data_IF_279948166912
#
_entry.id   IF_279948166912
#
_cell.length_a   1.000
_cell.length_b   1.000
_cell.length_c   1.000
_cell.angle_alpha   90.00
_cell.angle_beta   90.00
_cell.angle_gamma   90.00
#
_symmetry.space_group_name_H-M   'P 1'
#
loop_
_entity.id
_entity.type
_entity.pdbx_description
1 polymer ?
#
# COMPACT_ATOMS: atom_id res chain seq x y z
N UNK A 1 3.71 -16.87 -18.13
CA UNK A 1 2.29 -16.99 -17.08
C UNK A 1 2.33 -17.07 -16.03
N UNK A 2 2.30 -18.26 -15.46
CA UNK A 2 2.08 -18.77 -14.00
C UNK A 2 3.55 -18.00 -12.81
N UNK A 3 4.60 -17.58 -13.62
CA UNK A 3 5.72 -17.28 -12.84
C UNK A 3 5.44 -15.63 -12.05
N UNK A 4 4.50 -15.22 -13.40
CA UNK A 4 4.36 -13.55 -13.39
C UNK A 4 3.36 -13.57 -12.38
N UNK A 5 2.17 -14.87 -12.20
CA UNK A 5 1.14 -15.16 -11.63
C UNK A 5 1.63 -14.71 -10.00
N UNK A 6 2.45 -15.60 -9.86
CA UNK A 6 3.09 -16.08 -8.08
C UNK A 6 3.86 -14.84 -7.44
N UNK A 7 4.29 -14.06 -8.77
CA UNK A 7 5.48 -12.63 -8.43
C UNK A 7 3.97 -11.62 -7.98
N UNK A 8 3.32 -11.54 -8.86
CA UNK A 8 2.15 -10.69 -8.76
C UNK A 8 1.66 -11.10 -7.26
N UNK A 9 0.96 -12.12 -6.97
CA UNK A 9 0.20 -12.47 -5.91
C UNK A 9 1.40 -12.28 -4.19
N UNK A 10 2.22 -12.49 -4.98
CA UNK A 10 3.05 -12.51 -3.51
C UNK A 10 3.60 -11.15 -3.15
N UNK A 11 3.78 -10.05 -3.83
CA UNK A 11 3.75 -8.62 -3.78
C UNK A 11 2.34 -8.29 -3.21
N UNK A 12 1.44 -8.45 -3.96
CA UNK A 12 0.22 -8.01 -2.90
C UNK A 12 -0.35 -8.43 -2.19
N UNK A 13 0.14 -9.67 -1.89
CA UNK A 13 0.14 -9.72 -0.36
C UNK A 13 0.46 -9.48 0.46
N UNK A 14 2.15 -9.26 0.72
CA UNK A 14 3.22 -8.33 0.96
C UNK A 14 2.69 -7.30 1.19
N UNK A 15 2.20 -6.32 0.13
CA UNK A 15 1.39 -5.32 0.56
C UNK A 15 -0.13 -5.01 1.04
N UNK A 16 -1.05 -6.16 0.96
CA UNK A 16 -2.20 -6.10 1.62
C UNK A 16 -2.04 -6.51 3.38
N UNK A 17 -0.68 -7.17 3.43
CA UNK A 17 -0.33 -7.18 4.91
C UNK A 17 0.12 -6.21 5.46
N UNK A 18 0.51 -5.47 4.98
CA UNK A 18 1.42 -4.18 5.63
C UNK A 18 1.06 -3.14 5.70
N UNK A 19 0.10 -2.84 4.37
CA UNK A 19 -0.46 -1.33 4.25
C UNK A 19 -2.35 -1.97 4.58
N UNK A 20 -2.54 -2.96 4.82
CA UNK A 20 -4.21 -2.92 5.16
C UNK A 20 -4.51 -3.73 6.43
N UNK A 21 -3.81 -4.94 6.15
CA UNK A 21 -3.91 -5.76 7.62
C UNK A 21 -3.57 -5.06 9.22
N UNK A 22 -2.34 -4.66 9.18
CA UNK A 22 -1.33 -4.45 9.95
C UNK A 22 -1.75 -3.07 10.61
N UNK A 23 -2.11 -2.30 9.54
CA UNK A 23 -3.28 -0.88 10.06
C UNK A 23 -4.55 -1.19 10.82
N UNK A 24 -4.92 -2.30 10.27
CA UNK A 24 -6.46 -2.63 10.65
C UNK A 24 -6.67 -3.43 12.14
N UNK A 25 -5.48 -4.61 11.95
CA UNK A 25 -5.08 -4.83 13.23
C UNK A 25 -4.48 -3.49 14.53
N UNK A 26 -3.98 -2.58 14.27
CA UNK A 26 -3.50 -2.00 15.42
C UNK A 26 -4.86 -1.19 15.54
N UNK A 27 -5.43 -0.88 14.35
CA UNK A 27 -7.23 0.13 14.91
C UNK A 27 -8.14 -1.00 16.12
N UNK A 28 -8.56 -2.54 15.68
CA UNK A 28 -9.21 -3.14 16.43
C UNK A 28 -8.30 -3.85 17.39
N UNK A 29 -7.38 -3.86 17.80
CA UNK A 29 -6.85 -5.05 18.78
C UNK A 29 -5.48 -4.15 19.65
N UNK A 30 -5.33 -2.82 19.33
CA UNK A 30 -4.15 -2.22 20.23
C UNK A 30 -4.41 -0.85 19.71
N UNK A 31 -5.96 0.14 19.53
CA UNK A 31 -6.30 1.20 19.24
C UNK A 31 -5.35 2.40 19.59
N UNK A 32 -4.66 1.92 21.38
CA UNK A 32 -4.03 3.21 21.85
C UNK A 32 -2.48 3.28 20.90
N UNK A 33 -2.34 2.27 19.70
CA UNK A 33 -1.28 2.55 18.84
C UNK A 33 -1.63 3.23 17.76
N UNK A 34 -2.54 3.44 16.97
CA UNK A 34 -3.43 3.81 15.94
C UNK A 34 -2.93 4.88 15.43
N UNK A 35 -2.40 6.16 16.38
CA UNK A 35 -2.10 7.53 16.39
C UNK A 35 -0.54 7.50 16.45
N UNK A 36 -0.31 6.56 16.79
CA UNK A 36 1.74 6.76 17.33
C UNK A 36 2.79 7.21 16.21
N UNK A 37 2.38 6.43 15.20
CA UNK A 37 3.38 7.07 13.58
C UNK A 37 3.23 8.22 13.26
N UNK A 38 1.96 8.16 13.16
CA UNK A 38 1.27 10.12 12.49
C UNK A 38 1.26 11.06 13.64
N UNK A 39 1.45 10.81 15.30
CA UNK A 39 1.59 11.65 16.24
C UNK A 39 3.14 12.02 16.30
N UNK A 40 3.84 11.11 16.00
CA UNK A 40 5.28 11.14 16.25
C UNK A 40 5.78 12.85 14.74
N UNK A 41 5.23 12.19 14.36
CA UNK A 41 4.90 13.30 12.69
C UNK A 41 4.56 14.75 12.70
N UNK A 42 4.11 14.96 14.16
CA UNK A 42 2.42 16.21 14.26
C UNK A 42 1.49 16.23 13.32
N UNK A 43 0.96 15.01 13.06
CA UNK A 43 -0.51 14.89 12.47
C UNK A 43 -1.72 14.79 13.17
N UNK A 44 -2.80 15.29 12.96
CA UNK A 44 -3.89 14.96 13.93
C UNK A 44 -4.28 14.11 13.68
N UNK A 45 -5.20 13.38 14.85
CA UNK A 45 -5.78 12.07 15.11
C UNK A 45 -6.61 11.83 13.85
N UNK A 46 -7.59 12.32 13.00
CA UNK A 46 -8.54 11.60 11.96
C UNK A 46 -7.71 11.67 10.75
N UNK A 47 -6.28 11.82 10.74
CA UNK A 47 -5.43 11.74 9.25
C UNK A 47 -4.95 10.47 9.78
N UNK A 48 -4.91 9.68 10.94
CA UNK A 48 -4.67 8.58 10.87
C UNK A 48 -5.33 7.07 10.59
N UNK A 49 -6.85 7.79 11.00
CA UNK A 49 -7.73 6.87 10.66
C UNK A 49 -8.27 6.90 8.97
N UNK A 50 -8.46 8.29 9.30
CA UNK A 50 -8.39 8.30 7.33
C UNK A 50 -7.59 7.47 6.26
N UNK A 51 -6.37 7.75 6.82
CA UNK A 51 -5.43 7.07 6.21
C UNK A 51 -5.28 5.52 6.42
N UNK A 52 -5.60 4.57 7.15
CA UNK A 52 -5.96 3.25 7.09
C UNK A 52 -7.06 3.01 6.51
N UNK A 53 -8.43 3.81 6.19
CA UNK A 53 -9.49 3.83 5.48
C UNK A 53 -8.90 3.91 4.15
N UNK A 54 -8.39 4.92 3.95
CA UNK A 54 -8.06 4.72 2.66
C UNK A 54 -7.17 3.39 1.61
N UNK A 55 -5.88 3.36 2.95
CA UNK A 55 -5.25 2.52 2.15
C UNK A 55 -5.96 0.53 1.83
N UNK A 56 -6.62 0.56 3.28
CA UNK A 56 -7.60 -0.88 3.32
C UNK A 56 -8.62 -0.53 1.44
N UNK A 57 -8.88 0.66 1.38
CA UNK A 57 -9.83 0.59 0.10
C UNK A 57 -9.21 0.01 -1.80
N UNK A 58 -7.56 1.11 -1.19
CA UNK A 58 -6.49 0.72 -1.98
C UNK A 58 -6.42 -0.95 -2.62
N UNK A 59 -5.78 -1.36 -0.98
CA UNK A 59 -5.62 -3.08 -1.27
C UNK A 59 -7.03 -3.96 -1.62
N UNK A 60 -7.85 -3.38 -1.22
CA UNK A 60 -9.50 -4.19 -1.83
C UNK A 60 -9.32 -4.05 -3.14
N UNK A 61 -9.15 -2.85 -3.80
CA UNK A 61 -9.38 -2.72 -5.51
C UNK A 61 -8.42 -3.11 -5.98
N UNK A 62 -6.95 -3.63 -5.75
CA UNK A 62 -5.65 -3.88 -6.41
C UNK A 62 -6.18 -5.57 -6.21
N UNK A 63 -6.38 -5.93 -5.36
CA UNK A 63 -6.75 -8.01 -5.00
C UNK A 63 -7.80 -8.02 -5.71
N UNK A 64 -9.01 -7.46 -5.83
CA UNK A 64 -10.72 -7.72 -6.36
C UNK A 64 -10.25 -7.70 -7.38
N UNK A 65 -10.32 -9.46 -8.29
CA UNK A 65 -10.29 -9.55 -9.84
C UNK A 65 -10.90 -8.70 -10.80
N UNK A 66 -12.53 -8.57 -10.28
CA UNK A 66 -13.64 -7.70 -11.07
C UNK A 66 -13.59 -5.85 -10.94
N UNK A 67 -12.48 -5.35 -10.11
CA UNK A 67 -11.99 -4.28 -10.35
C UNK A 67 -12.03 -3.44 -11.13
N UNK A 68 -12.51 -2.72 -12.22
CA UNK A 68 -11.98 -1.69 -13.13
C UNK A 68 -10.44 -1.58 -13.08
N UNK A 69 -9.87 -1.39 -14.18
CA UNK A 69 -8.70 -1.29 -14.88
C UNK A 69 -8.39 0.49 -14.30
N UNK A 70 -8.97 1.11 -14.52
CA UNK A 70 -8.72 2.58 -13.41
C UNK A 70 -9.65 2.76 -12.50
N UNK A 71 -10.04 1.90 -11.74
CA UNK A 71 -9.91 2.43 -10.08
C UNK A 71 -8.78 1.46 -9.36
N UNK A 72 -8.00 0.43 -10.05
CA UNK A 72 -6.38 -0.50 -9.95
C UNK A 72 -5.45 0.87 -10.14
N UNK A 73 -6.05 1.93 -11.39
CA UNK A 73 -4.53 2.56 -11.48
C UNK A 73 -4.66 3.58 -10.04
N UNK A 74 -6.40 4.20 -10.01
CA UNK A 74 -6.26 4.70 -8.63
C UNK A 74 -5.53 4.49 -7.45
N UNK A 75 -6.00 3.72 -6.70
CA UNK A 75 -5.62 2.50 -6.05
C UNK A 75 -3.63 2.27 -5.88
N UNK A 76 -3.07 1.78 -6.80
CA UNK A 76 -1.47 2.18 -6.87
C UNK A 76 -1.04 3.60 -6.98
N UNK A 77 -1.90 4.50 -7.23
CA UNK A 77 -1.66 6.20 -7.21
C UNK A 77 -1.50 6.33 -5.92
N UNK A 78 -2.81 5.89 -4.92
CA UNK A 78 -2.65 6.13 -3.82
C UNK A 78 -1.94 6.05 -2.96
N UNK A 79 -1.78 4.33 -2.87
CA UNK A 79 -0.95 3.98 -2.27
C UNK A 79 0.61 4.14 -2.01
N UNK A 80 1.06 4.23 -3.44
CA UNK A 80 2.28 5.14 -4.07
C UNK A 80 2.77 6.55 -3.31
N UNK A 81 1.65 7.56 -3.30
CA UNK A 81 1.71 9.05 -3.03
C UNK A 81 1.66 8.70 -1.20
N UNK A 82 0.87 7.56 -0.81
CA UNK A 82 0.51 7.49 0.41
C UNK A 82 2.81 7.31 1.02
N UNK A 83 3.26 6.32 0.40
CA UNK A 83 4.21 5.79 0.57
C UNK A 83 5.53 6.84 0.71
N UNK A 84 5.42 7.60 -0.36
CA UNK A 84 6.15 8.62 -0.92
C UNK A 84 5.79 10.13 0.10
N UNK A 85 4.97 10.25 0.81
CA UNK A 85 4.30 11.14 1.75
C UNK A 85 4.99 10.61 2.98
N UNK A 86 4.72 9.33 3.12
CA UNK A 86 5.65 8.87 4.90
C UNK A 86 7.21 9.13 4.46
N UNK A 87 7.57 8.50 3.36
CA UNK A 87 9.06 9.15 3.39
C UNK A 87 9.26 10.16 3.42
N UNK A 88 8.57 11.01 2.96
CA UNK A 88 9.00 12.61 3.03
C UNK A 88 9.10 13.37 4.45
N UNK A 89 7.64 12.93 5.24
CA UNK A 89 7.41 12.84 6.44
C UNK A 89 8.77 12.76 7.58
N UNK A 90 9.28 11.27 7.54
CA UNK A 90 9.84 10.91 8.45
C UNK A 90 11.44 11.65 7.87
N UNK A 91 11.36 11.69 6.80
CA UNK A 91 12.99 12.75 6.43
C UNK A 91 13.21 14.50 6.86
N UNK A 92 11.71 14.63 6.87
CA UNK A 92 11.49 16.47 7.25
C UNK A 92 11.20 16.36 9.20
N UNK A 93 10.44 15.11 9.38
CA UNK A 93 10.28 15.72 11.04
C UNK A 93 11.01 15.10 11.72
N UNK A 94 11.00 13.47 11.99
CA UNK A 94 11.66 12.76 12.76
C UNK A 94 13.30 12.57 12.51
N UNK A 95 13.55 12.37 11.86
CA UNK A 95 14.86 11.88 10.51
C UNK A 95 15.17 10.65 10.65
N UNK A 96 14.36 9.97 11.32
CA UNK A 96 14.77 8.41 11.85
C UNK A 96 15.09 7.29 10.38
N UNK A 97 16.00 6.73 10.03
CA UNK A 97 16.69 6.02 9.40
C UNK A 97 15.56 5.13 8.87
N UNK A 98 15.55 4.36 10.03
CA UNK A 98 14.31 2.61 10.11
C UNK A 98 13.21 3.32 9.51
N UNK A 99 12.64 4.55 10.19
CA UNK A 99 11.14 4.83 9.27
C UNK A 99 11.24 5.29 8.12
N UNK A 100 12.24 6.16 7.76
CA UNK A 100 12.75 6.53 6.17
C UNK A 100 12.16 5.14 5.03
N UNK A 101 13.32 4.26 5.47
CA UNK A 101 14.00 3.28 4.70
C UNK A 101 12.77 1.84 4.52
N UNK A 102 11.98 1.94 5.66
CA UNK A 102 10.52 1.15 5.11
C UNK A 102 9.56 1.76 4.14
N UNK A 103 9.01 2.92 4.12
CA UNK A 103 8.39 3.23 2.78
C UNK A 103 8.72 2.93 1.70
N UNK A 104 9.77 3.32 1.20
CA UNK A 104 10.69 2.87 0.19
C UNK A 104 10.62 1.49 -0.17
N UNK A 105 10.96 0.47 0.83
CA UNK A 105 11.06 -0.84 0.60
C UNK A 105 9.39 -0.96 0.16
N UNK A 106 8.49 -1.17 0.48
CA UNK A 106 7.00 -1.36 0.03
C UNK A 106 6.88 -0.36 -0.82
N UNK A 107 7.26 0.70 -1.47
CA UNK A 107 6.68 1.30 -2.26
C UNK A 107 7.56 0.51 -4.00
N UNK A 108 9.06 -0.27 -3.55
CA UNK A 108 9.87 -1.18 -4.20
C UNK A 108 8.57 -2.28 -4.59
N UNK A 109 8.00 -2.87 -3.73
CA UNK A 109 7.23 -4.00 -3.80
C UNK A 109 5.38 -3.87 -4.38
N UNK A 110 5.33 -2.43 -4.26
CA UNK A 110 3.91 -2.11 -5.08
C UNK A 110 4.08 -1.88 -6.27
N UNK A 111 5.51 -1.43 -6.58
CA UNK A 111 5.93 -0.92 -7.70
C UNK A 111 6.23 -2.65 -8.99
N UNK A 112 6.62 -3.37 -7.95
CA UNK A 112 6.72 -5.09 -8.94
C UNK A 112 5.31 -5.59 -8.67
N UNK A 113 4.20 -5.30 -7.72
CA UNK A 113 2.68 -5.56 -8.14
C UNK A 113 2.19 -5.18 -9.26
N UNK A 114 2.41 -3.68 -9.37
CA UNK A 114 1.84 -3.05 -10.54
C UNK A 114 2.40 -3.67 -11.81
N UNK A 115 3.90 -3.39 -12.25
CA UNK A 115 4.43 -4.10 -13.05
C UNK A 115 3.55 -5.41 -14.10
N UNK A 116 3.87 -6.35 -12.24
CA UNK A 116 3.35 -7.94 -12.81
C UNK A 116 1.82 -7.61 -13.44
N UNK A 117 1.11 -6.67 -12.85
CA UNK A 117 -0.34 -6.77 -12.74
C UNK A 117 -0.38 -6.45 -14.64
N UNK A 118 0.58 -5.51 -15.01
CA UNK A 118 0.00 -5.38 -16.17
C UNK A 118 0.46 -6.29 -17.27
N UNK A 119 1.47 -6.76 -16.81
CA UNK A 119 1.69 -7.84 -17.32
C UNK A 119 0.82 -8.87 -17.55
N UNK A 120 0.06 -9.27 -16.42
CA UNK A 120 -0.97 -10.54 -16.48
C UNK A 120 -2.39 -10.42 -17.19
N UNK A 121 -2.76 -8.17 -17.06
CA UNK A 121 -3.57 -8.02 -17.79
C UNK A 121 -3.23 -7.63 -19.72
N UNK A 122 -2.30 -8.04 -20.13
CA UNK A 122 -1.50 -8.08 -21.52
C UNK A 122 -1.88 -9.16 -21.76
N UNK A 123 -1.39 -10.19 -21.04
CA UNK A 123 -1.69 -11.41 -21.57
C UNK A 123 -2.46 -12.04 -21.19
N UNK A 124 -3.76 -11.67 -20.67
CA UNK A 124 -5.16 -11.97 -21.17
C UNK A 124 -5.77 -11.77 -22.28
N UNK A 125 -5.69 -10.45 -22.84
CA UNK A 125 -5.65 -9.70 -24.00
C UNK A 125 -5.77 -10.32 -25.45
N UNK A 126 -4.56 -10.57 -25.12
CA UNK A 126 -3.95 -11.61 -26.78
C UNK A 126 -4.65 -12.87 -26.58
N UNK A 127 -5.52 -13.27 -25.62
CA UNK A 127 -5.56 -14.76 -25.79
C UNK A 127 -7.60 -14.58 -25.85
N UNK A 128 -7.92 -13.45 -26.09
CA UNK A 128 -9.32 -13.17 -26.52
C UNK A 128 -9.34 -12.68 -28.26
#
# INVERSE_FOLDING_TARGET
MKKNKIIFWTATIIIALMEAVMPIGTWIFAPEYMTFGTKALSYPDYFAYSLVIAKVLGVVAITYPKTSITIKEWAYAGLSFTLIFAFISHTCVDKNIGYMIMPLAFLGILAVSYIYSHKLNSSKNEKL
#
